data_IF_372972790216
#
_entry.id   IF_372972790216
#
_cell.length_a   1.000
_cell.length_b   1.000
_cell.length_c   1.000
_cell.angle_alpha   90.00
_cell.angle_beta   90.00
_cell.angle_gamma   90.00
#
_symmetry.space_group_name_H-M   'P 1'
#
loop_
_entity.id
_entity.type
_entity.pdbx_description
1 polymer ?
#
# COMPACT_ATOMS: atom_id res chain seq x y z
N UNK A 1 4.04 8.12 2.43
CA UNK A 1 3.29 7.09 2.79
C UNK A 1 1.99 6.90 2.35
N UNK A 2 1.39 6.41 1.90
CA UNK A 2 -0.59 6.83 1.89
C UNK A 2 -0.88 7.33 2.95
N UNK A 3 -0.32 6.39 4.50
CA UNK A 3 -1.05 6.41 5.92
C UNK A 3 -0.87 7.76 6.15
N UNK A 4 -0.17 8.62 5.86
CA UNK A 4 -0.02 9.64 6.57
C UNK A 4 -0.95 10.54 5.77
N UNK A 5 -0.74 10.44 4.26
CA UNK A 5 -1.64 11.54 3.72
C UNK A 5 -3.16 11.19 3.51
N UNK A 6 -3.91 9.90 4.29
CA UNK A 6 -4.55 10.05 4.34
C UNK A 6 -4.95 9.83 5.82
N UNK A 7 -4.09 9.89 6.65
CA UNK A 7 -4.23 10.02 8.16
C UNK A 7 -4.44 8.50 8.53
N UNK A 8 -4.06 7.54 8.14
CA UNK A 8 -4.83 6.19 8.53
C UNK A 8 -3.14 5.39 9.21
N UNK A 9 -3.29 4.75 9.84
CA UNK A 9 -2.82 3.89 10.71
C UNK A 9 -1.87 2.76 9.89
N UNK A 10 -0.72 2.41 9.49
CA UNK A 10 0.23 1.72 8.83
C UNK A 10 -0.42 0.23 8.29
N UNK A 11 -1.39 -0.30 9.33
CA UNK A 11 -1.77 -1.14 8.92
C UNK A 11 -3.29 -1.40 8.51
N UNK A 12 -3.97 0.04 8.80
CA UNK A 12 -4.99 0.17 7.96
C UNK A 12 -4.99 0.52 6.61
N UNK A 13 -3.64 1.62 6.19
CA UNK A 13 -3.38 1.69 4.58
C UNK A 13 -3.42 0.22 3.96
N UNK A 14 -1.94 -0.91 4.90
CA UNK A 14 -1.78 -1.94 4.32
C UNK A 14 -3.20 -3.12 3.93
N UNK A 15 -4.35 -3.05 4.65
CA UNK A 15 -5.50 -3.04 4.55
C UNK A 15 -6.31 -2.92 3.32
N UNK A 16 -6.21 -1.52 3.36
CA UNK A 16 -7.31 -0.93 2.27
C UNK A 16 -5.86 -1.33 0.83
N UNK A 17 -4.49 -1.48 0.82
CA UNK A 17 -3.95 -2.36 -0.16
C UNK A 17 -4.26 -3.39 -0.77
N UNK A 18 -4.69 -4.38 0.43
CA UNK A 18 -5.10 -5.87 0.17
C UNK A 18 -6.78 -5.33 -0.26
N UNK A 19 -7.38 -5.30 0.11
CA UNK A 19 -8.82 -4.89 0.00
C UNK A 19 -8.93 -4.02 -1.74
N UNK A 20 -7.97 -2.92 -1.95
CA UNK A 20 -8.04 -2.60 -3.89
C UNK A 20 -7.41 -3.39 -4.58
N UNK A 21 -6.63 -4.77 -4.16
CA UNK A 21 -5.98 -5.86 -5.19
C UNK A 21 -4.60 -5.04 -5.31
N UNK A 22 -4.50 -4.28 -4.72
CA UNK A 22 -2.79 -3.32 -5.36
C UNK A 22 -2.19 -4.53 -5.01
N UNK A 23 -0.70 -4.54 -6.22
CA UNK A 23 0.04 -5.54 -5.73
C UNK A 23 2.00 -4.71 -6.19
N UNK A 24 2.47 -4.83 -5.06
CA UNK A 24 3.33 -4.55 -4.90
C UNK A 24 4.49 -4.47 -5.98
N UNK A 25 4.84 -2.94 -7.14
CA UNK A 25 5.76 -3.56 -8.39
C UNK A 25 7.64 -3.63 -7.97
N UNK A 26 7.73 -3.05 -7.10
CA UNK A 26 9.07 -3.18 -6.75
C UNK A 26 9.94 -4.51 -6.43
N UNK A 27 9.53 -5.66 -5.84
CA UNK A 27 9.75 -7.23 -5.79
C UNK A 27 10.74 -6.91 -4.26
N UNK A 28 11.11 -5.30 -3.46
CA UNK A 28 11.92 -5.31 -2.53
C UNK A 28 11.38 -5.53 -1.29
N UNK A 29 10.18 -5.88 -1.09
CA UNK A 29 9.73 -6.15 0.33
C UNK A 29 9.42 -4.82 1.03
N UNK A 30 9.72 -3.55 0.79
CA UNK A 30 9.95 -2.24 1.10
C UNK A 30 8.20 -1.48 0.55
N UNK A 31 7.38 -2.04 0.50
CA UNK A 31 5.88 -1.24 0.23
C UNK A 31 6.13 0.03 0.00
N UNK A 32 6.89 -0.53 -1.61
CA UNK A 32 7.17 1.38 -1.52
C UNK A 32 6.57 2.05 -2.94
N UNK A 33 5.86 1.35 -4.20
CA UNK A 33 5.43 1.10 -5.25
C UNK A 33 4.67 0.31 -5.68
N UNK A 34 3.25 0.34 -6.00
CA UNK A 34 2.12 -0.18 -5.79
C UNK A 34 1.52 -0.13 -7.43
N UNK A 35 0.63 -1.19 -7.95
CA UNK A 35 0.36 -0.52 -9.55
C UNK A 35 -1.21 -1.17 -9.68
N UNK A 36 -2.17 -0.42 -10.02
CA UNK A 36 -3.06 -0.99 -10.79
C UNK A 36 -2.54 -1.95 -11.79
N UNK A 37 -3.18 -3.28 -12.08
CA UNK A 37 -2.49 -3.99 -13.61
C UNK A 37 -3.43 -3.55 -14.55
#
# INVERSE_FOLDING_TARGET
MIERDLKVTTRGALNLVAELGLREITGRGRYRAWGIL
#
